data_IF_844494769945
#
_entry.id   IF_844494769945
#
_cell.length_a   1.000
_cell.length_b   1.000
_cell.length_c   1.000
_cell.angle_alpha   90.00
_cell.angle_beta   90.00
_cell.angle_gamma   90.00
#
_symmetry.space_group_name_H-M   'P 1'
#
loop_
_entity.id
_entity.type
_entity.pdbx_description
1 polymer ?
#
# COMPACT_ATOMS: atom_id res chain seq x y z
N UNK A 1 -14.84 35.81 -6.36
CA UNK A 1 -15.19 34.84 -5.80
C UNK A 1 -13.62 34.05 -5.24
N UNK A 2 -13.01 34.62 -4.26
CA UNK A 2 -12.09 34.03 -3.28
C UNK A 2 -12.52 32.42 -2.89
N UNK A 3 -12.05 31.08 -3.87
CA UNK A 3 -12.28 29.88 -3.75
C UNK A 3 -11.36 29.12 -2.60
N UNK A 4 -12.46 28.89 -1.46
CA UNK A 4 -12.00 28.20 -0.35
C UNK A 4 -12.43 26.63 -0.73
N UNK A 5 -11.59 25.46 -0.44
CA UNK A 5 -12.23 23.97 0.06
C UNK A 5 -12.01 23.58 1.35
N UNK A 6 -12.88 22.64 2.12
CA UNK A 6 -12.79 21.96 3.15
C UNK A 6 -11.03 21.28 3.18
N UNK A 7 -10.21 21.65 4.19
CA UNK A 7 -9.34 20.33 4.38
C UNK A 7 -9.53 18.83 4.50
N UNK A 8 -9.37 17.65 3.53
CA UNK A 8 -9.76 16.52 4.00
C UNK A 8 -9.21 15.76 5.45
N UNK A 9 -8.33 16.65 5.65
CA UNK A 9 -7.12 15.90 6.85
C UNK A 9 -7.62 16.38 8.49
N UNK A 10 -7.99 17.12 8.20
CA UNK A 10 -8.13 18.31 9.53
C UNK A 10 -10.04 19.43 9.47
N UNK A 11 -10.10 18.95 8.20
CA UNK A 11 -11.74 19.70 8.14
C UNK A 11 -11.67 21.55 8.02
N UNK A 12 -10.32 21.95 7.99
CA UNK A 12 -10.14 23.57 8.00
C UNK A 12 -10.65 24.19 6.77
N UNK A 13 -10.45 25.24 6.53
CA UNK A 13 -11.43 25.91 5.26
C UNK A 13 -9.94 26.45 4.84
N UNK A 14 -9.51 25.65 3.57
CA UNK A 14 -8.07 26.45 3.18
C UNK A 14 -8.21 26.45 1.47
N UNK A 15 -7.31 28.38 1.01
CA UNK A 15 -7.31 28.67 -0.14
C UNK A 15 -7.03 27.79 -1.02
N UNK A 16 -7.29 27.68 -2.05
CA UNK A 16 -7.63 27.03 -3.40
C UNK A 16 -5.96 26.65 -4.03
N UNK A 17 -5.16 27.94 -3.41
CA UNK A 17 -3.97 28.33 -4.13
C UNK A 17 -3.01 27.80 -3.20
N UNK A 18 -3.35 27.53 -1.76
CA UNK A 18 -2.51 27.16 -0.72
C UNK A 18 -1.64 25.73 -1.51
N UNK A 19 -0.27 25.60 -1.24
CA UNK A 19 0.92 24.59 -1.28
C UNK A 19 0.44 23.51 -0.30
N UNK A 20 -0.50 23.90 1.26
CA UNK A 20 -0.27 23.31 2.21
C UNK A 20 -1.24 24.01 3.14
N UNK A 21 -2.51 22.87 3.48
CA UNK A 21 -3.20 22.95 4.75
C UNK A 21 -2.41 24.06 6.24
N UNK A 22 -2.51 25.47 6.64
CA UNK A 22 -2.17 26.36 7.18
C UNK A 22 -2.57 25.71 8.62
N UNK A 23 -3.41 24.75 8.79
CA UNK A 23 -3.71 24.40 10.46
C UNK A 23 -3.17 22.85 10.10
N UNK A 24 -2.98 22.11 9.81
CA UNK A 24 -2.36 20.79 10.01
C UNK A 24 -1.26 20.40 9.34
N UNK A 25 -1.02 21.12 8.02
CA UNK A 25 0.31 21.12 6.95
C UNK A 25 0.18 20.23 6.22
N UNK A 26 -1.41 19.42 5.60
CA UNK A 26 -1.24 18.53 5.04
C UNK A 26 -0.99 19.36 3.63
N UNK A 27 -0.84 18.46 2.88
CA UNK A 27 -0.76 18.70 1.36
C UNK A 27 -1.02 17.21 0.28
N UNK A 28 -0.83 17.81 -1.12
CA UNK A 28 -1.50 16.89 -1.98
C UNK A 28 -0.59 15.65 -1.84
N UNK A 29 0.53 15.49 -1.23
CA UNK A 29 0.88 13.89 -1.07
C UNK A 29 0.53 13.29 0.20
N UNK A 30 0.25 13.76 1.29
CA UNK A 30 -0.02 13.32 2.68
C UNK A 30 -1.47 13.45 3.04
N UNK A 31 -2.28 13.72 2.19
CA UNK A 31 -4.03 14.06 2.36
C UNK A 31 -4.59 14.45 1.38
N UNK A 32 -4.44 15.30 0.47
CA UNK A 32 -5.25 16.06 -0.45
C UNK A 32 -5.49 15.91 -1.66
N UNK A 33 -4.44 14.51 -2.02
CA UNK A 33 -4.99 13.59 -3.38
C UNK A 33 -5.93 12.73 -3.03
N UNK A 34 -7.20 12.35 -3.81
CA UNK A 34 -7.55 11.60 -3.96
C UNK A 34 -6.77 9.88 -3.75
N UNK A 35 -5.78 9.69 -4.33
CA UNK A 35 -4.72 8.18 -3.46
C UNK A 35 -4.56 8.36 -2.11
N UNK A 36 -4.28 9.38 -1.75
CA UNK A 36 -4.10 9.46 -0.14
C UNK A 36 -5.40 9.24 1.10
N UNK A 37 -6.39 9.12 0.40
CA UNK A 37 -8.12 9.31 1.21
C UNK A 37 -8.18 7.56 1.38
N UNK A 38 -7.39 6.28 1.18
CA UNK A 38 -7.42 5.42 1.44
C UNK A 38 -6.12 5.18 2.24
N UNK A 39 -5.24 5.88 2.37
CA UNK A 39 -3.91 5.49 3.15
C UNK A 39 -4.17 5.23 4.49
N UNK A 40 -5.34 6.09 5.11
CA UNK A 40 -5.79 5.46 6.61
C UNK A 40 -6.47 4.62 7.08
N UNK A 41 -6.81 3.99 6.10
CA UNK A 41 -7.98 2.74 6.61
C UNK A 41 -7.09 1.54 6.24
N UNK A 42 -7.18 0.85 7.79
CA UNK A 42 -6.39 -0.25 7.51
C UNK A 42 -7.40 -1.21 7.04
N UNK A 43 -7.13 -1.50 5.82
CA UNK A 43 -8.21 -2.31 5.04
C UNK A 43 -6.93 -3.36 4.87
N UNK A 44 -7.72 -4.80 5.23
CA UNK A 44 -7.06 -6.01 4.90
C UNK A 44 -6.54 -6.58 3.43
N UNK A 45 -5.22 -6.29 3.26
CA UNK A 45 -5.19 -6.23 1.74
C UNK A 45 -5.17 -7.48 0.66
N UNK A 46 -6.32 -7.15 0.13
CA UNK A 46 -6.62 -7.94 -1.10
C UNK A 46 -6.11 -7.43 -2.30
N UNK A 47 -4.86 -8.59 -2.30
CA UNK A 47 -3.90 -8.35 -3.61
C UNK A 47 -4.08 -8.33 -5.07
N UNK A 48 -4.72 -6.75 -5.30
CA UNK A 48 -4.14 -6.69 -6.93
C UNK A 48 -2.83 -6.31 -7.21
N UNK A 49 -2.02 -7.15 -7.51
CA UNK A 49 -0.96 -7.46 -8.31
C UNK A 49 -0.98 -6.03 -9.47
N UNK A 50 -0.78 -4.81 -9.16
CA UNK A 50 -0.26 -3.80 -10.13
C UNK A 50 0.93 -3.20 -9.27
N UNK A 51 2.04 -2.77 -9.09
CA UNK A 51 3.02 -1.58 -8.42
C UNK A 51 4.53 -2.38 -7.86
N UNK A 52 5.41 -1.69 -8.36
CA UNK A 52 6.79 -1.98 -8.16
C UNK A 52 7.35 -1.25 -6.56
N UNK A 53 7.33 -1.90 -5.41
CA UNK A 53 8.47 -1.19 -4.74
C UNK A 53 8.52 -1.78 -3.48
N UNK A 54 9.86 -2.08 -3.40
CA UNK A 54 10.44 -3.04 -1.91
C UNK A 54 9.95 -4.45 -1.31
N UNK A 55 10.68 -5.14 -2.65
CA UNK A 55 10.11 -6.25 -1.82
C UNK A 55 11.11 -6.85 -0.62
N UNK A 56 10.90 -6.33 0.83
CA UNK A 56 11.27 -6.79 2.01
C UNK A 56 10.88 -7.84 2.41
N UNK A 57 9.43 -8.28 2.06
CA UNK A 57 9.01 -9.24 2.16
C UNK A 57 8.20 -10.28 1.92
N UNK A 58 9.06 -10.38 0.09
CA UNK A 58 8.74 -11.45 -0.32
C UNK A 58 10.21 -12.69 -0.49
N UNK A 59 11.02 -12.84 0.21
CA UNK A 59 12.37 -13.44 0.41
C UNK A 59 11.85 -14.95 1.31
N UNK A 60 10.76 -14.53 2.00
CA UNK A 60 10.37 -16.12 2.74
C UNK A 60 9.61 -16.69 2.08
N UNK A 61 8.81 -16.26 0.83
CA UNK A 61 7.78 -17.09 0.39
C UNK A 61 8.27 -17.66 -0.37
N UNK A 62 9.70 -17.48 -1.28
CA UNK A 62 10.23 -18.21 -2.33
C UNK A 62 10.98 -19.85 -1.10
N UNK A 63 11.49 -19.24 -0.64
CA UNK A 63 12.17 -20.17 -0.11
C UNK A 63 10.90 -22.11 0.54
N UNK A 64 9.84 -21.28 1.47
CA UNK A 64 9.01 -22.09 1.34
C UNK A 64 8.64 -23.29 0.40
N UNK A 65 8.56 -22.50 -1.11
CA UNK A 65 7.99 -23.05 -2.27
C UNK A 65 9.15 -24.25 -2.48
N UNK A 66 10.14 -23.72 -2.16
CA UNK A 66 11.13 -24.47 -2.95
C UNK A 66 11.55 -25.99 -2.26
N UNK A 67 11.19 -25.68 -0.60
CA UNK A 67 11.52 -26.99 0.70
C UNK A 67 10.37 -27.57 0.00
N UNK A 68 9.23 -26.83 -0.03
CA UNK A 68 7.90 -27.65 -0.74
C UNK A 68 7.99 -28.82 -1.65
N UNK A 69 8.71 -28.34 -2.91
CA UNK A 69 8.84 -28.83 -3.98
C UNK A 69 9.85 -29.74 -3.78
N UNK A 70 10.85 -29.97 -3.20
CA UNK A 70 12.09 -30.38 -2.78
C UNK A 70 11.61 -31.55 -2.50
N UNK A 71 10.79 -31.48 -1.03
CA UNK A 71 10.16 -32.94 -0.23
C UNK A 71 8.83 -33.74 -0.72
N UNK A 72 8.49 -32.67 -1.94
CA UNK A 72 7.09 -33.96 -2.82
C UNK A 72 7.88 -34.61 -3.97
N UNK A 73 9.07 -34.20 -4.51
CA UNK A 73 9.97 -34.81 -5.31
C UNK A 73 10.55 -36.09 -4.83
N UNK A 74 11.06 -35.74 -3.62
CA UNK A 74 11.37 -36.72 -2.94
C UNK A 74 10.93 -38.05 -2.44
N UNK A 75 9.50 -37.70 -2.14
CA UNK A 75 8.30 -38.71 -1.81
C UNK A 75 8.14 -39.42 -2.58
N UNK A 76 7.78 -38.44 -3.95
CA UNK A 76 7.28 -39.11 -5.37
C UNK A 76 8.53 -40.34 -5.69
N UNK A 77 9.70 -39.78 -5.98
CA UNK A 77 10.49 -40.69 -6.06
C UNK A 77 10.71 -42.16 -5.92
N UNK A 78 10.54 -41.93 -4.00
CA UNK A 78 10.36 -42.90 -3.04
C UNK A 78 9.35 -43.96 -3.22
N UNK A 79 8.20 -43.30 -3.62
CA UNK A 79 7.32 -44.62 -3.61
C UNK A 79 6.94 -44.92 -5.40
N UNK A 80 7.85 -44.28 -6.20
CA UNK A 80 7.88 -44.67 -7.48
C UNK A 80 8.80 -45.65 -8.25
N UNK A 81 9.99 -45.67 -7.03
CA UNK A 81 10.64 -46.79 -6.81
C UNK A 81 10.88 -47.96 -6.09
#
# INVERSE_FOLDING_TARGET
MSDYFDCPNCGAEVPVKALSCPECGSDEKTGWSEDTMYDGLDLPAFEETSGNSSKSLFQNKFLLYVVAIMTILAFIWFFVM
#
